data_IF_704898396361
#
_entry.id   IF_704898396361
#
_cell.length_a   1.000
_cell.length_b   1.000
_cell.length_c   1.000
_cell.angle_alpha   90.00
_cell.angle_beta   90.00
_cell.angle_gamma   90.00
#
_symmetry.space_group_name_H-M   'P 1'
#
loop_
_entity.id
_entity.type
_entity.pdbx_description
1 polymer ?
#
# COMPACT_ATOMS: atom_id res chain seq x y z
N UNK A 1 0.48 -5.66 8.35
CA UNK A 1 -0.92 -5.83 8.54
C UNK A 1 -1.06 -7.33 8.24
N UNK A 2 -2.31 -7.96 9.20
CA UNK A 2 -2.50 -9.40 9.38
C UNK A 2 -3.88 -9.51 8.43
N UNK A 3 -4.61 -10.55 8.14
CA UNK A 3 -5.75 -10.99 7.42
C UNK A 3 -6.77 -10.43 8.94
N UNK A 4 -6.16 -10.09 9.74
CA UNK A 4 -7.14 -9.66 11.02
C UNK A 4 -6.78 -8.13 11.42
N UNK A 5 -5.87 -7.72 11.13
CA UNK A 5 -5.59 -6.37 11.60
C UNK A 5 -5.00 -6.03 10.57
N UNK A 6 -5.29 -4.25 10.16
CA UNK A 6 -4.64 -3.05 9.16
C UNK A 6 -4.10 -2.60 10.65
N UNK A 7 -2.87 -2.09 9.86
CA UNK A 7 -1.90 -0.80 10.76
C UNK A 7 -2.43 0.44 10.20
N UNK A 8 -2.41 1.68 10.90
CA UNK A 8 -2.81 2.99 10.08
C UNK A 8 -1.75 3.16 8.97
N UNK A 9 -2.33 3.76 7.96
CA UNK A 9 -1.25 3.86 6.41
C UNK A 9 -0.76 5.27 7.34
N UNK A 10 0.50 4.76 6.37
CA UNK A 10 1.70 6.36 6.96
C UNK A 10 1.27 6.63 4.95
N UNK A 11 1.02 8.39 4.88
CA UNK A 11 1.51 9.01 3.88
C UNK A 11 2.20 9.86 3.73
N UNK A 12 3.37 9.81 2.72
CA UNK A 12 4.23 10.99 2.36
C UNK A 12 4.25 11.91 1.24
N UNK A 13 3.87 13.07 2.14
CA UNK A 13 3.54 14.16 0.96
C UNK A 13 5.46 15.00 0.64
N UNK A 14 5.19 16.06 -0.56
CA UNK A 14 5.89 16.55 -0.53
C UNK A 14 7.03 17.29 0.35
N UNK A 15 5.45 18.25 0.85
CA UNK A 15 5.51 19.11 2.36
C UNK A 15 5.27 19.22 3.27
N UNK A 16 5.54 19.63 4.49
CA UNK A 16 5.23 20.09 6.04
C UNK A 16 4.34 20.49 5.99
N UNK A 17 3.49 20.84 4.97
CA UNK A 17 2.29 22.10 4.67
C UNK A 17 1.49 21.79 5.67
N UNK A 18 1.43 22.08 7.13
CA UNK A 18 0.68 22.08 8.10
C UNK A 18 -1.22 22.87 7.73
N UNK A 19 -0.95 23.56 7.02
CA UNK A 19 -2.16 24.12 6.26
C UNK A 19 -3.28 23.49 5.99
N UNK A 20 -2.39 22.76 5.11
CA UNK A 20 -3.76 21.40 5.13
C UNK A 20 -4.56 20.65 5.67
N UNK A 21 -3.95 20.78 6.77
CA UNK A 21 -4.48 20.11 7.79
C UNK A 21 -4.76 21.10 9.48
N UNK A 22 -5.31 22.22 9.12
CA UNK A 22 -5.88 23.11 10.46
C UNK A 22 -7.02 22.75 10.41
N UNK A 23 -7.19 22.96 11.65
CA UNK A 23 -8.18 22.70 12.45
C UNK A 23 -8.56 21.22 12.79
N UNK A 24 -8.24 20.09 12.50
CA UNK A 24 -8.26 18.95 12.83
C UNK A 24 -7.56 18.25 13.73
N UNK A 25 -8.33 18.04 14.70
CA UNK A 25 -8.13 17.55 16.19
C UNK A 25 -6.70 16.20 16.03
N UNK A 26 -6.75 15.23 15.37
CA UNK A 26 -6.23 14.59 15.05
C UNK A 26 -6.14 14.24 13.30
N UNK A 27 -5.45 13.35 12.42
CA UNK A 27 -5.29 12.37 11.03
C UNK A 27 -5.81 11.36 11.32
N UNK A 28 -6.52 10.70 10.26
CA UNK A 28 -7.26 9.44 10.23
C UNK A 28 -6.29 8.67 9.92
N UNK A 29 -4.98 9.26 9.37
CA UNK A 29 -3.92 8.50 8.48
C UNK A 29 -2.58 9.31 9.54
N UNK A 30 -1.50 7.92 9.27
CA UNK A 30 0.23 8.88 10.10
C UNK A 30 0.77 10.20 8.73
N UNK A 31 1.01 10.76 8.91
CA UNK A 31 1.69 11.75 7.82
C UNK A 31 3.31 12.21 8.05
N UNK A 32 4.09 12.38 6.85
CA UNK A 32 5.32 12.56 7.35
C UNK A 32 5.80 13.22 5.69
N UNK A 33 6.54 13.84 5.54
CA UNK A 33 7.11 14.23 4.39
C UNK A 33 8.62 13.96 3.97
N UNK A 34 8.88 14.82 2.47
CA UNK A 34 10.09 14.14 1.88
C UNK A 34 9.84 15.25 0.44
N UNK A 35 10.32 15.73 -0.13
CA UNK A 35 10.64 16.96 -1.53
C UNK A 35 10.28 15.66 -2.55
N UNK A 36 10.71 14.41 -2.38
CA UNK A 36 10.64 13.48 -3.76
C UNK A 36 9.38 12.91 -3.24
N UNK A 37 8.65 12.41 -2.29
CA UNK A 37 7.44 12.66 -1.51
C UNK A 37 7.52 10.57 -1.69
N UNK A 38 8.81 10.31 -1.76
CA UNK A 38 9.01 8.37 -1.03
C UNK A 38 9.43 8.11 0.02
N UNK A 39 9.23 7.11 0.18
CA UNK A 39 10.12 6.69 1.80
C UNK A 39 11.92 6.36 1.61
N UNK A 40 12.25 6.81 2.78
CA UNK A 40 13.55 6.66 3.03
C UNK A 40 13.86 6.07 3.94
N UNK A 41 15.20 5.37 4.65
CA UNK A 41 15.22 4.52 5.61
C UNK A 41 15.59 4.94 6.82
N UNK A 42 15.34 6.15 6.88
CA UNK A 42 15.08 6.93 8.12
C UNK A 42 13.38 7.00 8.25
N UNK A 43 12.72 7.45 7.79
CA UNK A 43 11.47 7.55 7.60
C UNK A 43 11.01 5.74 8.08
N UNK A 44 11.05 5.22 7.34
CA UNK A 44 10.82 3.80 8.06
C UNK A 44 11.42 3.42 9.50
N UNK A 45 12.90 3.65 10.05
CA UNK A 45 13.23 3.43 11.11
C UNK A 45 12.43 3.92 11.93
N UNK A 46 12.10 5.08 11.75
CA UNK A 46 11.37 6.05 12.76
C UNK A 46 9.79 5.53 12.67
N UNK A 47 9.03 4.92 11.95
CA UNK A 47 8.28 4.13 11.80
C UNK A 47 7.92 2.89 12.57
N UNK A 48 8.85 2.00 12.23
CA UNK A 48 8.85 0.87 12.89
C UNK A 48 8.82 0.89 14.16
N UNK A 49 10.18 1.72 15.09
CA UNK A 49 10.21 2.13 16.14
C UNK A 49 9.14 2.97 17.14
N UNK A 50 8.68 3.84 16.32
CA UNK A 50 6.82 3.76 16.50
C UNK A 50 5.67 3.07 16.91
N UNK A 51 5.64 2.14 15.96
CA UNK A 51 5.29 0.73 15.89
C UNK A 51 5.40 -0.27 17.04
N UNK A 52 6.90 -0.25 17.81
CA UNK A 52 7.36 -1.18 18.40
C UNK A 52 6.87 -0.22 20.01
N UNK A 53 6.93 1.05 20.07
CA UNK A 53 6.51 1.81 21.29
C UNK A 53 5.07 1.09 21.60
N UNK A 54 4.42 0.98 20.54
CA UNK A 54 2.92 0.78 20.28
C UNK A 54 2.54 -0.48 21.17
N UNK A 55 3.51 -1.50 20.12
CA UNK A 55 3.59 -2.77 20.73
C UNK A 55 3.74 -3.24 22.17
N UNK A 56 4.93 -2.75 22.49
CA UNK A 56 5.26 -3.04 24.12
C UNK A 56 3.88 -2.23 24.81
N UNK A 57 3.37 -1.18 24.87
CA UNK A 57 2.09 -0.46 25.85
C UNK A 57 1.01 -1.82 25.66
N UNK A 58 0.61 -2.33 24.05
CA UNK A 58 0.01 -3.40 24.03
C UNK A 58 0.04 -4.91 24.77
N UNK A 59 1.60 -4.70 25.35
CA UNK A 59 1.79 -6.07 25.69
C UNK A 59 1.85 -7.00 25.10
N UNK A 60 2.30 -6.82 23.56
CA UNK A 60 1.88 -7.81 22.44
C UNK A 60 3.72 -7.96 21.78
N UNK A 61 3.62 -8.76 21.20
CA UNK A 61 5.05 -9.25 20.17
C UNK A 61 4.43 -9.50 19.20
N UNK A 62 5.35 -9.24 17.71
CA UNK A 62 4.80 -9.46 16.46
C UNK A 62 5.93 -9.49 15.37
N UNK A 63 5.75 -10.60 14.53
CA UNK A 63 6.86 -10.24 13.57
C UNK A 63 6.25 -9.47 12.62
N UNK A 64 7.43 -8.42 11.77
CA UNK A 64 6.90 -7.31 10.59
C UNK A 64 7.96 -8.12 9.41
N UNK A 65 7.46 -8.31 8.18
CA UNK A 65 8.00 -8.67 7.24
C UNK A 65 7.86 -7.56 6.06
N UNK A 66 9.98 -7.46 5.69
CA UNK A 66 9.82 -6.54 4.96
C UNK A 66 10.31 -6.71 3.49
N UNK A 67 9.96 -6.37 2.77
CA UNK A 67 11.09 -7.29 1.23
C UNK A 67 12.13 -5.98 1.29
N UNK A 68 12.61 -6.92 0.40
CA UNK A 68 14.37 -6.28 0.20
C UNK A 68 14.61 -4.82 -0.49
N UNK A 69 14.60 -3.73 0.63
CA UNK A 69 14.02 -2.18 -0.21
C UNK A 69 15.60 -1.23 0.56
N UNK A 70 16.05 -0.54 -0.64
CA UNK A 70 16.78 0.89 0.30
C UNK A 70 16.10 1.97 1.07
N UNK A 71 14.59 1.48 1.14
CA UNK A 71 13.96 2.47 2.25
C UNK A 71 13.73 1.98 3.31
N UNK A 72 13.91 0.37 3.14
CA UNK A 72 14.15 -0.64 4.82
C UNK A 72 14.95 -0.29 5.74
N UNK A 73 15.52 0.47 6.94
CA UNK A 73 16.38 0.06 7.52
C UNK A 73 16.81 -1.25 7.94
N UNK A 74 18.41 -1.31 7.63
CA UNK A 74 19.12 -2.62 7.99
C UNK A 74 19.21 -2.52 9.61
N UNK A 75 19.46 -3.55 9.95
CA UNK A 75 19.84 -4.01 11.37
C UNK A 75 19.10 -3.66 12.65
N UNK A 76 17.75 -2.92 11.94
CA UNK A 76 16.94 -2.77 12.73
C UNK A 76 16.37 -3.70 14.09
N UNK A 77 16.78 -4.19 14.33
CA UNK A 77 15.89 -5.47 15.25
C UNK A 77 16.83 -5.24 16.58
N UNK A 78 18.21 -4.64 16.84
CA UNK A 78 18.58 -4.35 17.76
C UNK A 78 18.29 -2.98 18.64
N UNK A 79 17.42 -2.39 18.12
CA UNK A 79 16.50 -1.28 18.52
C UNK A 79 15.28 -1.53 18.85
N UNK A 80 14.93 -2.82 18.75
CA UNK A 80 13.37 -3.13 19.12
C UNK A 80 13.45 -3.93 19.83
N UNK A 81 12.05 -4.01 20.76
CA UNK A 81 11.98 -4.95 22.04
C UNK A 81 10.78 -5.94 21.48
N UNK A 82 9.38 -5.67 20.96
CA UNK A 82 8.48 -6.22 20.82
C UNK A 82 8.08 -6.90 19.25
N UNK A 83 9.28 -6.39 18.89
CA UNK A 83 8.81 -6.35 17.24
C UNK A 83 10.02 -7.32 16.15
N UNK A 84 10.33 -8.15 15.61
CA UNK A 84 11.08 -8.74 15.14
C UNK A 84 10.73 -8.56 13.75
N UNK A 85 11.92 -8.04 12.57
CA UNK A 85 11.63 -7.67 11.59
C UNK A 85 13.14 -8.68 11.01
N UNK A 86 11.53 -9.34 9.62
CA UNK A 86 12.33 -10.57 8.46
C UNK A 86 12.38 -9.57 7.73
N UNK A 87 13.64 -9.86 6.71
CA UNK A 87 13.65 -9.44 5.25
C UNK A 87 13.38 -10.56 4.20
N UNK A 88 12.58 -10.45 3.11
CA UNK A 88 12.63 -11.27 2.11
C UNK A 88 13.61 -11.23 1.26
N UNK A 89 13.70 -12.52 0.64
CA UNK A 89 14.90 -12.66 -0.39
C UNK A 89 14.55 -11.03 -1.63
N UNK A 90 15.73 -10.87 -2.02
CA UNK A 90 15.82 -10.20 -3.33
C UNK A 90 14.92 -10.57 -4.51
N UNK A 91 14.54 -9.96 -4.87
CA UNK A 91 13.60 -10.54 -6.06
C UNK A 91 12.58 -11.60 -6.16
N UNK A 92 11.75 -11.39 -4.92
CA UNK A 92 10.98 -12.19 -4.34
C UNK A 92 9.57 -11.45 -3.99
N UNK A 93 9.46 -10.41 -4.58
CA UNK A 93 8.55 -9.21 -4.10
C UNK A 93 6.87 -9.86 -4.44
N UNK A 94 6.82 -9.97 -5.99
CA UNK A 94 5.88 -10.12 -6.28
C UNK A 94 4.99 -11.81 -6.44
N UNK A 95 6.16 -12.48 -5.39
CA UNK A 95 5.89 -13.93 -5.33
C UNK A 95 5.73 -14.29 -3.88
N UNK A 96 5.78 -13.28 -2.63
CA UNK A 96 6.12 -13.71 -1.46
C UNK A 96 5.33 -12.49 -0.35
N UNK A 97 5.31 -11.48 -1.12
CA UNK A 97 4.62 -10.68 -0.29
C UNK A 97 2.91 -10.27 -0.82
N UNK A 98 2.36 -10.26 0.07
CA UNK A 98 0.99 -10.23 0.20
C UNK A 98 0.60 -8.94 -0.43
N UNK A 99 1.36 -7.95 -0.33
CA UNK A 99 0.74 -6.74 -0.87
C UNK A 99 0.68 -6.30 -2.31
N UNK A 100 1.36 -7.16 -2.67
CA UNK A 100 2.17 -7.67 -4.62
C UNK A 100 0.95 -8.43 -5.25
N UNK A 101 0.09 -9.73 -4.05
CA UNK A 101 -0.26 -10.72 -4.14
C UNK A 101 -2.28 -10.13 -4.71
N UNK A 102 -2.13 -8.95 -3.99
CA UNK A 102 -3.76 -8.06 -4.49
C UNK A 102 -4.44 -7.36 -3.39
N UNK A 103 -3.64 -7.45 -2.01
CA UNK A 103 -3.83 -5.85 -1.20
C UNK A 103 -3.66 -4.63 -1.71
N UNK A 104 -2.67 -3.86 -2.66
CA UNK A 104 -2.47 -3.56 -3.17
C UNK A 104 -3.34 -2.88 -4.74
N UNK A 105 -3.84 -4.14 -5.45
CA UNK A 105 -4.76 -3.81 -6.74
C UNK A 105 -6.09 -3.50 -5.62
N UNK A 106 -6.84 -4.05 -4.60
CA UNK A 106 -7.71 -4.34 -4.23
C UNK A 106 -8.03 -2.70 -3.50
N UNK A 107 -6.53 -2.07 -2.90
CA UNK A 107 -6.89 -0.79 -2.19
C UNK A 107 -6.71 0.19 -3.26
N UNK A 108 -6.56 0.17 -4.78
CA UNK A 108 -6.06 0.91 -5.59
C UNK A 108 -7.64 1.01 -6.26
N UNK A 109 -8.61 0.13 -6.80
CA UNK A 109 -9.51 -0.23 -6.93
C UNK A 109 -10.70 0.13 -5.65
N UNK A 110 -10.43 0.62 -4.63
CA UNK A 110 -11.47 0.77 -3.52
C UNK A 110 -11.19 2.25 -3.94
N UNK A 111 -10.12 3.07 -4.13
CA UNK A 111 -9.71 4.43 -3.39
C UNK A 111 -10.47 4.97 -4.88
N UNK A 112 -9.98 4.38 -6.34
CA UNK A 112 -10.41 4.81 -7.29
C UNK A 112 -12.03 4.80 -7.53
N UNK A 113 -12.70 3.75 -7.19
CA UNK A 113 -14.49 3.51 -7.04
C UNK A 113 -14.79 4.83 -6.36
N UNK A 114 -13.87 5.43 -5.02
CA UNK A 114 -14.81 6.24 -4.59
C UNK A 114 -14.05 7.95 -5.26
N UNK A 115 -13.42 7.80 -5.89
CA UNK A 115 -13.13 9.37 -6.37
C UNK A 115 -14.07 8.79 -7.86
N UNK A 116 -14.12 8.55 -8.29
CA UNK A 116 -15.24 7.94 -9.21
C UNK A 116 -16.89 8.28 -8.94
N UNK A 117 -17.23 7.84 -7.88
CA UNK A 117 -18.45 7.55 -6.97
C UNK A 117 -18.55 9.55 -6.93
N UNK A 118 -17.87 9.78 -6.05
CA UNK A 118 -17.55 11.76 -6.02
C UNK A 118 -18.33 12.48 -7.28
N UNK A 119 -17.16 12.37 -8.37
CA UNK A 119 -17.84 12.60 -9.68
C UNK A 119 -19.02 12.38 -10.24
N UNK A 120 -19.35 11.20 -10.61
CA UNK A 120 -20.99 10.93 -10.73
C UNK A 120 -22.18 11.27 -9.44
N UNK A 121 -21.74 11.56 -8.65
CA UNK A 121 -23.04 12.35 -8.00
C UNK A 121 -22.80 13.91 -8.19
N UNK A 122 -21.72 14.44 -8.26
CA UNK A 122 -21.84 15.85 -8.44
C UNK A 122 -22.26 16.02 -9.51
N UNK A 123 -22.11 15.60 -10.73
CA UNK A 123 -22.91 15.23 -11.77
C UNK A 123 -24.46 14.83 -11.63
N UNK A 124 -24.80 14.40 -11.34
CA UNK A 124 -26.31 13.89 -10.44
C UNK A 124 -27.00 15.15 -10.28
N UNK A 125 -26.38 15.62 -9.31
CA UNK A 125 -26.55 17.11 -8.40
C UNK A 125 -26.52 18.52 -9.25
N UNK A 126 -26.09 18.17 -10.51
CA UNK A 126 -25.95 19.68 -11.32
C UNK A 126 -24.10 20.71 -10.40
N UNK A 127 -23.66 19.60 -10.22
CA UNK A 127 -22.42 20.67 -8.98
C UNK A 127 -21.41 20.52 -10.00
N UNK A 128 -20.53 21.40 -9.75
CA UNK A 128 -19.69 21.24 -10.13
C UNK A 128 -18.60 20.34 -9.78
N UNK A 129 -17.05 19.92 -10.87
CA UNK A 129 -16.62 18.93 -10.20
C UNK A 129 -15.47 18.82 -8.96
N UNK A 130 -15.57 17.88 -8.28
CA UNK A 130 -14.96 17.70 -6.88
C UNK A 130 -13.59 17.97 -7.05
N UNK A 131 -13.37 19.04 -6.34
CA UNK A 131 -11.71 19.56 -6.10
C UNK A 131 -10.84 18.39 -5.41
N UNK A 132 -10.56 17.05 -5.75
CA UNK A 132 -9.77 16.48 -5.12
C UNK A 132 -8.39 17.09 -4.50
N UNK A 133 -8.57 17.73 -3.53
CA UNK A 133 -7.01 17.92 -2.69
C UNK A 133 -6.24 17.15 -2.07
N UNK A 134 -5.02 17.46 -1.39
CA UNK A 134 -4.34 16.52 -0.66
C UNK A 134 -5.25 16.37 0.50
N UNK A 135 -5.85 17.56 0.93
CA UNK A 135 -6.56 16.65 2.77
C UNK A 135 -7.74 15.72 1.88
N UNK A 136 -8.85 16.21 0.53
CA UNK A 136 -9.30 14.81 0.77
C UNK A 136 -8.62 13.78 -0.30
N UNK A 137 -7.97 13.39 -0.73
CA UNK A 137 -6.78 12.19 -0.67
C UNK A 137 -6.75 11.73 0.44
N UNK A 138 -6.12 12.52 1.17
CA UNK A 138 -5.83 11.31 2.90
C UNK A 138 -6.78 11.03 2.73
N UNK A 139 -8.30 11.83 2.86
CA UNK A 139 -9.30 11.06 3.65
C UNK A 139 -10.17 10.23 3.03
N UNK A 140 -10.04 9.85 1.81
CA UNK A 140 -10.32 9.11 0.63
C UNK A 140 -9.12 7.96 0.75
N UNK A 141 -7.99 8.10 0.99
CA UNK A 141 -6.93 7.27 1.24
C UNK A 141 -6.95 6.38 2.78
N UNK A 142 -7.45 7.30 3.62
CA UNK A 142 -8.46 6.25 4.79
C UNK A 142 -9.45 5.60 4.96
N UNK A 143 -10.23 5.85 4.00
CA UNK A 143 -11.69 5.58 4.18
C UNK A 143 -11.62 4.30 3.16
N UNK A 144 -10.42 4.31 1.84
CA UNK A 144 -10.42 3.31 1.23
C UNK A 144 -10.00 1.67 1.98
N UNK A 145 -8.64 2.57 2.76
CA UNK A 145 -7.87 1.46 3.63
C UNK A 145 -8.16 0.60 4.78
N UNK A 146 -10.02 1.24 5.51
CA UNK A 146 -10.58 0.75 6.13
C UNK A 146 -12.09 -0.26 5.49
N UNK A 147 -11.76 -0.17 4.00
CA UNK A 147 -12.50 -0.93 3.39
C UNK A 147 -11.57 -2.78 3.72
N UNK A 148 -12.49 -3.44 2.91
CA UNK A 148 -12.01 -4.93 3.01
C UNK A 148 -10.93 -4.75 1.71
N UNK A 149 -9.63 -4.75 1.62
CA UNK A 149 -8.82 -4.44 1.26
C UNK A 149 -7.89 -5.65 1.39
N UNK A 150 -8.19 -6.55 2.25
CA UNK A 150 -7.41 -7.70 2.65
C UNK A 150 -7.84 -8.88 2.61
N UNK A 151 -7.43 -9.64 1.01
CA UNK A 151 -8.15 -10.83 0.80
C UNK A 151 -7.64 -11.64 1.82
N UNK A 152 -7.92 -12.76 1.97
CA UNK A 152 -7.40 -13.97 2.56
C UNK A 152 -6.76 -14.53 1.28
N UNK A 153 -6.85 -14.79 -0.21
CA UNK A 153 -6.48 -15.06 -1.17
C UNK A 153 -4.59 -14.70 -1.45
N UNK A 154 -4.52 -13.27 -1.34
CA UNK A 154 -3.31 -13.07 -1.51
C UNK A 154 -2.52 -13.25 -0.17
N UNK A 155 -3.05 -13.61 0.97
CA UNK A 155 -1.77 -13.96 1.90
C UNK A 155 -1.76 -15.31 2.03
N UNK A 156 -2.82 -16.10 1.33
CA UNK A 156 -2.58 -17.54 1.16
C UNK A 156 -1.34 -17.76 -0.34
N UNK A 157 -1.66 -17.26 -1.21
CA UNK A 157 -0.68 -16.73 -2.60
C UNK A 157 0.98 -16.80 -1.99
N UNK A 158 0.61 -15.82 -1.19
CA UNK A 158 2.12 -15.50 -0.31
C UNK A 158 2.62 -16.80 0.78
N UNK A 159 2.19 -17.66 0.70
CA UNK A 159 2.50 -18.64 1.58
C UNK A 159 2.56 -18.30 3.29
N UNK A 160 1.42 -17.70 3.38
CA UNK A 160 1.05 -17.31 5.04
C UNK A 160 0.21 -18.34 5.35
N UNK A 161 -0.47 -18.79 4.73
CA UNK A 161 -1.66 -20.03 5.19
C UNK A 161 -1.15 -21.18 4.52
N UNK A 162 -1.33 -22.18 5.08
CA UNK A 162 -1.15 -23.65 4.97
C UNK A 162 -2.38 -23.96 3.62
N UNK A 163 -2.73 -24.33 2.30
CA UNK A 163 -3.73 -24.37 1.95
C UNK A 163 -4.28 -25.74 2.54
N UNK A 164 -5.26 -26.17 2.86
CA UNK A 164 -6.25 -27.22 2.73
C UNK A 164 -6.27 -27.26 1.62
N UNK A 165 -5.88 -28.47 0.89
CA UNK A 165 -6.44 -28.75 -0.66
C UNK A 165 -7.93 -28.54 -1.28
N UNK A 166 -8.61 -28.06 -0.52
CA UNK A 166 -10.24 -28.20 -0.80
C UNK A 166 -11.17 -27.03 -0.62
N UNK A 167 -10.64 -25.98 -0.77
CA UNK A 167 -10.70 -24.38 -1.09
C UNK A 167 -10.79 -24.36 -2.83
N UNK A 168 -11.92 -24.86 -3.68
CA UNK A 168 -11.64 -24.96 -4.85
C UNK A 168 -11.57 -22.81 -4.96
N UNK A 169 -10.77 -22.58 -5.86
CA UNK A 169 -9.87 -21.64 -6.23
C UNK A 169 -11.35 -20.67 -6.80
N UNK A 170 -12.26 -19.75 -6.02
CA UNK A 170 -13.33 -19.04 -6.89
C UNK A 170 -12.31 -17.74 -7.10
N UNK A 171 -11.65 -17.70 -8.17
CA UNK A 171 -10.96 -16.36 -8.44
C UNK A 171 -12.24 -15.15 -8.85
N UNK A 172 -13.84 -15.58 -8.04
CA UNK A 172 -14.55 -14.90 -8.70
C UNK A 172 -15.60 -13.78 -7.39
N UNK A 173 -15.11 -13.83 -6.42
CA UNK A 173 -14.90 -12.94 -5.12
C UNK A 173 -14.09 -11.48 -5.37
N UNK A 174 -12.78 -11.48 -6.23
CA UNK A 174 -12.06 -10.28 -5.93
C UNK A 174 -12.61 -9.13 -7.15
N UNK A 175 -14.00 -9.91 -7.89
CA UNK A 175 -14.17 -8.98 -9.06
C UNK A 175 -15.86 -7.89 -9.13
N UNK A 176 -16.25 -8.23 -7.58
CA UNK A 176 -17.34 -7.30 -7.37
C UNK A 176 -16.66 -5.73 -7.26
N UNK A 177 -15.38 -5.58 -6.34
CA UNK A 177 -15.24 -4.43 -6.58
C UNK A 177 -14.97 -3.37 -7.95
N UNK A 178 -14.41 -4.28 -8.49
CA UNK A 178 -13.28 -4.21 -9.95
C UNK A 178 -15.09 -3.99 -11.06
N UNK A 179 -15.40 -4.44 -11.32
CA UNK A 179 -16.93 -4.87 -12.39
C UNK A 179 -18.19 -3.56 -12.12
N UNK A 180 -18.03 -3.19 -10.64
CA UNK A 180 -19.02 -1.89 -9.95
C UNK A 180 -18.18 -0.79 -10.35
N UNK A 181 -16.72 -0.65 -10.71
CA UNK A 181 -15.84 0.31 -10.74
C UNK A 181 -16.44 0.41 -12.26
N UNK A 182 -15.98 -0.66 -13.39
CA UNK A 182 -16.10 -0.63 -14.69
C UNK A 182 -17.51 0.08 -14.89
N UNK A 183 -18.99 -0.68 -14.39
CA UNK A 183 -20.04 0.06 -14.55
C UNK A 183 -20.20 1.37 -14.41
N UNK A 184 -19.09 1.82 -13.30
CA UNK A 184 -19.78 3.96 -12.75
C UNK A 184 -18.75 4.18 -14.28
N UNK A 185 -18.21 3.77 -14.20
CA UNK A 185 -16.99 4.04 -15.75
C UNK A 185 -17.74 4.17 -17.17
N UNK A 186 -18.37 3.30 -17.37
CA UNK A 186 -19.25 3.10 -18.41
C UNK A 186 -20.25 4.19 -18.44
N UNK A 187 -20.92 4.54 -17.44
CA UNK A 187 -21.87 5.91 -16.39
C UNK A 187 -21.66 7.18 -16.94
N UNK A 188 -20.07 7.01 -16.62
CA UNK A 188 -19.18 8.55 -16.73
C UNK A 188 -19.23 8.99 -18.13
N UNK A 189 -18.80 7.86 -19.37
CA UNK A 189 -18.47 8.17 -20.52
C UNK A 189 -19.77 8.66 -21.12
N UNK A 190 -20.58 7.53 -20.96
CA UNK A 190 -22.12 8.27 -21.67
C UNK A 190 -22.28 9.51 -21.09
N UNK A 191 -21.95 10.27 -20.55
CA UNK A 191 -22.29 12.05 -19.48
C UNK A 191 -21.22 12.93 -20.44
N UNK A 192 -20.74 12.43 -21.57
CA UNK A 192 -19.39 13.10 -22.16
C UNK A 192 -18.71 13.95 -21.14
N UNK A 193 -18.04 13.29 -20.02
CA UNK A 193 -16.98 13.99 -19.02
C UNK A 193 -15.86 13.32 -18.83
N UNK A 194 -15.62 12.24 -19.75
CA UNK A 194 -14.23 11.63 -20.06
C UNK A 194 -14.40 11.03 -21.14
N UNK A 195 -13.08 11.67 -22.23
CA UNK A 195 -12.08 11.40 -23.52
C UNK A 195 -12.88 10.11 -24.03
N UNK A 196 -13.50 9.40 -24.81
CA UNK A 196 -14.16 8.21 -25.35
C UNK A 196 -12.82 7.56 -24.98
N UNK A 197 -11.15 8.30 -25.76
CA UNK A 197 -10.25 7.44 -25.90
C UNK A 197 -9.37 7.12 -24.91
N UNK A 198 -9.98 7.78 -23.32
CA UNK A 198 -9.47 7.34 -22.08
C UNK A 198 -10.26 5.73 -21.68
N UNK A 199 -9.30 4.88 -21.29
CA UNK A 199 -9.57 3.40 -21.18
C UNK A 199 -9.67 3.30 -19.61
N UNK A 200 -10.59 2.45 -19.22
CA UNK A 200 -10.37 2.35 -17.31
C UNK A 200 -9.06 1.55 -17.10
N UNK A 201 -8.62 0.67 -18.20
CA UNK A 201 -7.07 0.41 -17.64
C UNK A 201 -5.81 1.24 -17.33
N UNK A 202 -5.83 2.18 -18.54
CA UNK A 202 -5.20 3.40 -18.13
C UNK A 202 -5.50 3.77 -17.11
N UNK A 203 -6.81 4.28 -16.69
CA UNK A 203 -7.38 4.65 -15.15
C UNK A 203 -6.66 4.18 -13.80
N UNK A 204 -6.86 2.63 -13.84
CA UNK A 204 -6.18 1.99 -13.39
C UNK A 204 -4.42 2.19 -12.97
N UNK A 205 -3.85 1.86 -14.01
CA UNK A 205 -2.61 2.15 -14.27
C UNK A 205 -1.91 3.56 -14.22
N UNK A 206 -2.63 4.54 -13.80
CA UNK A 206 -2.40 5.81 -13.93
C UNK A 206 -0.89 5.89 -12.74
N UNK A 207 -0.77 4.92 -11.84
CA UNK A 207 0.26 5.28 -10.70
C UNK A 207 1.12 4.48 -10.97
N UNK A 208 1.16 3.74 -12.21
CA UNK A 208 1.89 2.68 -12.13
C UNK A 208 3.86 2.71 -11.81
N UNK A 209 4.05 4.29 -12.79
CA UNK A 209 5.30 4.99 -13.21
C UNK A 209 5.77 5.62 -12.10
N UNK A 210 5.14 5.73 -11.08
CA UNK A 210 5.51 6.73 -9.62
C UNK A 210 6.48 5.72 -8.77
N UNK A 211 7.60 6.44 -8.46
CA UNK A 211 8.67 6.42 -7.67
C UNK A 211 8.18 6.45 -6.00
N UNK A 212 8.07 5.19 -5.48
CA UNK A 212 7.63 5.08 -4.07
C UNK A 212 9.03 5.07 -3.20
N UNK A 213 10.14 4.64 -3.72
CA UNK A 213 11.77 4.82 -2.97
C UNK A 213 12.93 4.68 -3.84
N UNK A 214 13.91 5.34 -3.76
CA UNK A 214 15.39 5.22 -4.61
C UNK A 214 15.37 3.25 -4.61
N UNK A 215 15.75 3.31 -6.11
CA UNK A 215 15.68 2.22 -7.21
C UNK A 215 17.46 1.62 -6.55
N UNK A 216 17.56 0.32 -6.27
CA UNK A 216 18.43 -0.62 -5.94
C UNK A 216 19.40 -0.11 -7.47
N UNK A 217 20.45 0.16 -7.59
CA UNK A 217 21.43 0.08 -8.66
C UNK A 217 21.89 -1.15 -9.48
N UNK A 218 22.64 -1.54 -10.35
CA UNK A 218 23.35 -3.31 -10.50
C UNK A 218 24.09 -3.42 -9.39
N UNK A 219 24.93 -2.30 -8.98
CA UNK A 219 26.13 -3.15 -8.30
C UNK A 219 25.21 -3.25 -7.00
N UNK A 220 24.07 -2.69 -6.43
CA UNK A 220 23.90 -2.76 -5.32
C UNK A 220 23.50 -4.31 -5.32
N UNK A 221 22.60 -4.26 -6.47
CA UNK A 221 21.79 -6.08 -6.78
C UNK A 221 23.04 -6.85 -6.99
N UNK A 222 24.31 -6.66 -7.02
CA UNK A 222 25.26 -7.89 -7.71
C UNK A 222 25.99 -7.85 -6.02
N UNK A 223 26.19 -6.96 -5.37
CA UNK A 223 26.46 -7.29 -3.88
C UNK A 223 25.85 -8.26 -3.07
N UNK A 224 24.44 -7.63 -3.22
CA UNK A 224 22.98 -8.52 -2.49
C UNK A 224 23.77 -10.08 -2.89
N UNK A 225 23.67 -9.99 -3.95
CA UNK A 225 23.59 -11.43 -4.42
C UNK A 225 24.94 -11.96 -4.04
N UNK A 226 26.20 -11.59 -4.26
CA UNK A 226 27.44 -12.07 -3.43
C UNK A 226 27.54 -12.30 -2.05
N UNK A 227 26.70 -11.19 -1.39
CA UNK A 227 26.66 -11.35 0.23
C UNK A 227 25.63 -12.84 0.81
N UNK A 228 24.97 -13.01 -0.05
CA UNK A 228 24.07 -14.09 0.05
C UNK A 228 24.76 -15.64 0.22
N UNK A 229 25.70 -15.55 -1.15
CA UNK A 229 26.60 -16.72 -1.24
C UNK A 229 27.93 -17.39 -0.36
N UNK A 230 28.26 -16.00 0.06
CA UNK A 230 29.00 -16.27 1.60
C UNK A 230 28.50 -16.67 2.60
N UNK A 231 27.32 -15.92 2.81
CA UNK A 231 26.62 -16.31 3.67
C UNK A 231 26.37 -17.58 4.40
N UNK A 232 25.76 -18.26 2.96
CA UNK A 232 25.36 -20.07 2.53
C UNK A 232 26.89 -21.02 3.07
N UNK A 233 27.80 -20.33 2.78
CA UNK A 233 28.75 -21.24 2.63
C UNK A 233 29.81 -20.82 4.30
N UNK A 234 29.23 -20.45 4.84
CA UNK A 234 29.44 -20.25 6.71
C UNK A 234 28.71 -21.40 7.61
N UNK A 235 27.69 -21.66 6.76
CA UNK A 235 26.86 -22.73 7.44
C UNK A 235 26.95 -23.95 7.04
N UNK A 236 27.82 -24.80 6.74
CA UNK A 236 28.69 -26.04 6.28
C UNK A 236 29.56 -26.08 7.17
#
# INVERSE_FOLDING_TARGET
MTVHQKLKPLVIGRSNDLRYFKGAKSLEVDYDFNKKSWMTSEMGEKWVQKLDKRMIAECRKIALVFYNCPAHPKEINLKLKNITVFYLPPCTTSKLQPMDQGVIKNFKIHYRKRIVRKVITALKNNQSMPKINLRESISEISKAWNYDVTDRNSFAKAGFFVSNENSASTDDEDDIPLEKLKKMWIQLRGKEEINDDVLIDDFLSLDSEAETSETLTELDILDIVKNKNNTANELR
#
